data_IF_446263032727
#
_entry.id   IF_446263032727
#
_cell.length_a   1.000
_cell.length_b   1.000
_cell.length_c   1.000
_cell.angle_alpha   90.00
_cell.angle_beta   90.00
_cell.angle_gamma   90.00
#
_symmetry.space_group_name_H-M   'P 1'
#
loop_
_entity.id
_entity.type
_entity.pdbx_description
1 polymer ?
#
# COMPACT_ATOMS: atom_id res chain seq x y z
N UNK A 1 -30.51 51.38 -33.89
CA UNK A 1 -29.24 50.61 -33.62
C UNK A 1 -29.25 50.52 -31.94
N UNK A 2 -29.93 49.31 -31.80
CA UNK A 2 -30.60 49.06 -30.00
C UNK A 2 -30.92 47.37 -30.43
N UNK A 3 -29.64 46.22 -30.90
CA UNK A 3 -30.04 45.05 -31.18
C UNK A 3 -28.60 44.22 -31.70
N UNK A 4 -27.60 45.14 -31.19
CA UNK A 4 -25.94 44.96 -31.21
C UNK A 4 -25.21 44.62 -30.05
N UNK A 5 -25.89 45.24 -29.08
CA UNK A 5 -25.35 45.10 -27.49
C UNK A 5 -25.76 43.98 -26.98
N UNK A 6 -27.06 43.43 -27.27
CA UNK A 6 -27.61 41.78 -26.36
C UNK A 6 -27.05 40.79 -26.65
N UNK A 7 -26.85 41.04 -28.80
CA UNK A 7 -25.87 39.61 -28.66
C UNK A 7 -24.65 39.66 -28.42
N UNK A 8 -24.19 40.74 -28.51
CA UNK A 8 -22.50 41.09 -27.61
C UNK A 8 -22.75 40.62 -26.04
N UNK A 9 -23.24 40.63 -25.45
CA UNK A 9 -23.07 40.46 -24.09
C UNK A 9 -23.69 38.74 -24.13
N UNK A 10 -24.64 38.28 -24.67
CA UNK A 10 -24.90 37.07 -24.49
C UNK A 10 -23.47 36.24 -25.53
N UNK A 11 -22.77 36.48 -26.37
CA UNK A 11 -21.65 35.88 -26.64
C UNK A 11 -20.42 36.05 -25.66
N UNK A 12 -20.62 37.10 -24.98
CA UNK A 12 -19.37 37.04 -23.21
C UNK A 12 -19.82 36.28 -22.35
N UNK A 13 -21.26 35.82 -22.15
CA UNK A 13 -21.60 34.98 -21.11
C UNK A 13 -21.33 33.55 -21.98
N UNK A 14 -21.32 33.01 -22.93
CA UNK A 14 -21.19 32.16 -22.98
C UNK A 14 -20.02 31.37 -23.50
N UNK A 15 -18.78 32.50 -23.69
CA UNK A 15 -17.36 32.62 -23.16
C UNK A 15 -16.73 32.28 -22.00
N UNK A 16 -17.41 33.00 -21.08
CA UNK A 16 -17.02 33.22 -19.98
C UNK A 16 -17.56 31.67 -19.03
N UNK A 17 -18.47 31.03 -19.73
CA UNK A 17 -18.68 29.56 -18.60
C UNK A 17 -17.58 28.61 -19.23
N UNK A 18 -17.46 29.18 -20.49
CA UNK A 18 -16.50 27.86 -21.48
C UNK A 18 -14.84 27.85 -20.85
N UNK A 19 -15.15 28.75 -19.86
CA UNK A 19 -13.54 28.74 -18.94
C UNK A 19 -13.47 27.71 -17.69
N UNK A 20 -14.44 27.58 -17.58
CA UNK A 20 -14.59 27.09 -16.28
C UNK A 20 -14.83 25.45 -15.85
N UNK A 21 -13.63 24.45 -17.17
CA UNK A 21 -13.39 23.25 -17.38
C UNK A 21 -12.30 22.55 -17.23
N UNK A 22 -11.71 23.29 -17.43
CA UNK A 22 -10.03 23.02 -17.05
C UNK A 22 -9.88 22.90 -15.88
N UNK A 23 -10.28 22.15 -14.83
CA UNK A 23 -9.62 21.16 -13.52
C UNK A 23 -8.32 20.12 -14.41
N UNK A 24 -7.02 20.52 -14.57
CA UNK A 24 -6.07 19.52 -15.00
C UNK A 24 -6.01 19.06 -13.77
N UNK A 25 -6.94 17.73 -13.03
CA UNK A 25 -6.21 16.87 -12.36
C UNK A 25 -5.36 16.22 -12.81
N UNK A 26 -4.31 16.73 -11.99
CA UNK A 26 -2.79 16.07 -12.21
C UNK A 26 -3.02 14.70 -11.98
N UNK A 27 -3.35 13.94 -12.82
CA UNK A 27 -3.30 12.59 -12.93
C UNK A 27 -1.59 12.24 -12.89
N UNK A 28 -1.38 11.79 -11.33
CA UNK A 28 0.03 11.70 -11.23
C UNK A 28 0.48 10.64 -12.67
N UNK A 29 1.13 11.12 -13.75
CA UNK A 29 1.03 10.80 -14.94
C UNK A 29 2.66 9.84 -14.83
N UNK A 30 2.80 9.18 -14.19
CA UNK A 30 4.10 8.92 -13.67
C UNK A 30 3.94 6.97 -14.16
N UNK A 31 3.82 6.83 -15.39
CA UNK A 31 3.54 5.31 -15.91
C UNK A 31 4.67 3.83 -15.03
N UNK A 32 5.75 4.75 -14.49
CA UNK A 32 6.68 3.76 -14.06
C UNK A 32 6.84 4.32 -12.93
N UNK A 33 7.63 3.44 -11.50
CA UNK A 33 8.07 3.79 -10.25
C UNK A 33 8.84 4.64 -10.73
N UNK A 34 9.36 5.79 -9.86
CA UNK A 34 10.62 6.63 -9.54
C UNK A 34 11.85 5.19 -8.79
N UNK A 35 10.66 4.63 -7.55
CA UNK A 35 11.89 3.74 -7.01
C UNK A 35 11.05 2.27 -6.86
N UNK A 36 11.92 0.87 -7.06
CA UNK A 36 11.27 -0.51 -6.84
C UNK A 36 11.60 -1.03 -6.07
N UNK A 37 11.43 -1.77 -5.13
CA UNK A 37 11.85 -2.58 -3.95
C UNK A 37 11.52 -3.91 -4.60
N UNK A 38 12.35 -5.42 -4.49
CA UNK A 38 11.20 -6.54 -4.31
C UNK A 38 12.16 -7.03 -2.94
N UNK A 39 10.89 -7.21 -1.87
CA UNK A 39 11.11 -8.10 -1.01
C UNK A 39 10.45 -9.03 -0.35
N UNK A 40 10.62 -9.16 0.98
CA UNK A 40 10.06 -10.73 1.14
C UNK A 40 10.19 -11.04 2.49
N UNK A 41 8.62 -10.34 3.00
CA UNK A 41 8.45 -10.67 4.19
C UNK A 41 8.07 -11.99 5.06
N UNK A 42 8.76 -12.33 6.17
CA UNK A 42 8.88 -13.68 6.39
C UNK A 42 7.69 -13.77 8.43
N UNK A 43 6.61 -14.06 8.15
CA UNK A 43 6.16 -14.20 9.37
C UNK A 43 5.83 -15.72 10.09
N UNK A 44 6.40 -15.46 11.25
CA UNK A 44 5.82 -16.81 12.14
C UNK A 44 5.34 -16.82 13.07
N UNK A 45 4.10 -17.32 12.88
CA UNK A 45 2.83 -16.89 14.31
C UNK A 45 2.99 -18.15 15.85
N UNK A 46 3.15 -17.35 16.63
CA UNK A 46 3.08 -17.95 17.69
C UNK A 46 1.91 -18.51 18.13
N UNK A 47 2.65 -20.17 18.59
CA UNK A 47 1.81 -21.41 18.32
C UNK A 47 1.31 -21.58 19.97
N UNK A 48 2.31 -20.53 20.65
CA UNK A 48 1.79 -21.00 22.63
C UNK A 48 3.11 -21.76 22.99
N UNK A 49 4.43 -22.34 22.84
CA UNK A 49 5.22 -22.81 22.85
C UNK A 49 6.79 -22.24 22.34
N UNK A 50 6.71 -21.26 21.02
CA UNK A 50 7.52 -21.31 20.19
C UNK A 50 7.89 -19.48 20.31
N UNK A 51 7.79 -19.23 21.93
CA UNK A 51 7.96 -17.92 22.27
C UNK A 51 9.32 -17.02 21.09
N UNK A 52 10.69 -18.04 21.78
CA UNK A 52 11.54 -17.48 20.86
C UNK A 52 11.71 -17.42 19.45
N UNK A 53 11.05 -18.45 18.68
CA UNK A 53 10.91 -18.63 17.36
C UNK A 53 9.88 -17.31 16.49
N UNK A 54 8.65 -17.29 17.38
CA UNK A 54 7.68 -16.60 16.53
C UNK A 54 8.15 -14.90 16.63
N UNK A 55 7.75 -14.89 15.41
CA UNK A 55 7.98 -12.84 15.22
C UNK A 55 6.67 -12.47 15.13
N UNK A 56 5.35 -13.02 15.24
CA UNK A 56 4.09 -12.22 15.44
C UNK A 56 3.17 -13.08 16.37
N UNK A 57 1.97 -12.71 17.06
CA UNK A 57 1.48 -13.33 17.74
C UNK A 57 -0.05 -12.79 17.50
N UNK A 58 -1.71 -13.11 17.83
CA UNK A 58 -2.59 -12.86 17.99
C UNK A 58 -2.47 -12.44 19.61
N UNK A 59 -3.08 -11.02 19.48
CA UNK A 59 -3.74 -10.09 20.52
C UNK A 59 -5.24 -10.28 20.66
N UNK A 60 -6.13 -10.87 20.26
CA UNK A 60 -7.13 -10.76 20.43
C UNK A 60 -7.36 -12.42 19.95
N UNK A 61 -8.97 -12.88 20.72
CA UNK A 61 -9.34 -14.39 19.70
C UNK A 61 -9.79 -14.07 18.93
N UNK A 62 -10.38 -14.89 18.16
CA UNK A 62 -11.36 -14.88 16.54
C UNK A 62 -13.01 -14.69 17.95
N UNK A 63 -13.83 -13.76 17.14
CA UNK A 63 -14.60 -13.78 17.54
C UNK A 63 -15.72 -15.16 17.17
N UNK A 64 -16.22 -16.36 17.77
CA UNK A 64 -16.87 -17.44 17.17
C UNK A 64 -18.72 -17.11 16.61
N UNK A 65 -19.37 -16.66 16.85
CA UNK A 65 -20.20 -16.02 16.18
C UNK A 65 -20.48 -16.05 14.92
N UNK A 66 -19.10 -15.52 14.28
CA UNK A 66 -19.30 -15.27 12.43
C UNK A 66 -18.44 -16.26 12.07
N UNK A 67 -18.96 -17.86 12.22
CA UNK A 67 -18.57 -18.73 11.57
C UNK A 67 -17.03 -19.27 11.83
N UNK A 68 -16.10 -20.03 10.85
CA UNK A 68 -14.98 -20.46 10.74
C UNK A 68 -13.66 -19.34 10.23
N UNK A 69 -14.22 -18.41 10.26
CA UNK A 69 -13.61 -16.58 10.26
C UNK A 69 -12.86 -16.57 10.99
N UNK A 70 -11.48 -16.44 11.70
CA UNK A 70 -10.87 -15.18 11.98
C UNK A 70 -11.13 -14.02 12.31
N UNK A 71 -12.54 -14.01 12.18
CA UNK A 71 -13.21 -12.50 12.27
C UNK A 71 -12.89 -11.42 13.35
N UNK A 72 -12.21 -10.24 13.37
CA UNK A 72 -12.13 -9.87 15.07
C UNK A 72 -10.58 -10.21 15.72
N UNK A 73 -10.07 -11.59 15.12
CA UNK A 73 -8.75 -12.10 15.56
C UNK A 73 -7.86 -11.22 14.71
N UNK A 74 -6.73 -10.00 15.73
CA UNK A 74 -5.77 -9.04 15.35
C UNK A 74 -4.07 -9.83 16.20
N UNK A 75 -3.41 -9.91 15.07
CA UNK A 75 -1.83 -10.33 14.80
C UNK A 75 -1.43 -9.05 14.92
N UNK A 76 -0.36 -8.84 15.85
CA UNK A 76 0.83 -7.73 15.90
C UNK A 76 2.30 -8.82 15.27
N UNK A 77 2.89 -8.11 14.51
CA UNK A 77 3.96 -8.75 13.98
C UNK A 77 5.25 -7.89 13.89
N UNK A 78 6.00 -8.31 14.38
CA UNK A 78 7.82 -7.64 14.20
C UNK A 78 8.87 -8.77 12.91
N UNK A 79 8.29 -8.93 12.13
CA UNK A 79 8.99 -9.59 10.73
C UNK A 79 9.86 -9.09 10.20
N UNK A 80 11.05 -10.22 10.43
CA UNK A 80 11.91 -10.08 9.15
C UNK A 80 11.99 -9.52 7.85
N UNK A 81 12.47 -8.52 6.67
CA UNK A 81 11.95 -8.69 5.65
C UNK A 81 13.40 -8.65 5.07
N UNK A 82 13.54 -8.99 4.26
CA UNK A 82 15.03 -9.57 2.95
C UNK A 82 14.76 -9.08 1.84
N UNK A 83 15.54 -9.15 1.09
CA UNK A 83 15.94 -9.07 -0.29
C UNK A 83 15.46 -10.26 -1.58
N UNK A 84 15.85 -11.12 -1.07
CA UNK A 84 15.42 -12.71 -1.45
C UNK A 84 15.42 -13.58 -0.60
N UNK A 85 14.82 -14.95 -0.66
CA UNK A 85 14.64 -15.94 0.48
C UNK A 85 15.26 -15.85 1.46
N UNK A 86 16.41 -15.70 1.33
CA UNK A 86 17.85 -16.13 2.62
C UNK A 86 17.22 -14.60 3.50
N UNK A 87 17.29 -14.57 4.56
CA UNK A 87 17.42 -14.03 5.65
C UNK A 87 18.77 -12.67 5.66
N UNK A 88 18.90 -12.02 4.77
CA UNK A 88 20.06 -10.95 5.17
C UNK A 88 19.78 -9.80 5.82
N UNK A 89 21.14 -9.89 7.51
CA UNK A 89 20.86 -9.07 8.37
C UNK A 89 21.99 -7.88 7.92
N UNK A 90 21.48 -6.33 8.31
CA UNK A 90 22.65 -5.23 7.94
C UNK A 90 22.03 -4.84 6.36
N UNK A 91 21.36 -4.05 6.49
CA UNK A 91 21.13 -3.02 5.18
C UNK A 91 21.72 -2.00 5.75
N UNK A 92 22.84 -1.03 4.73
CA UNK A 92 23.37 0.14 5.07
C UNK A 92 23.13 0.98 4.33
N UNK A 93 21.99 0.79 3.20
CA UNK A 93 21.71 1.50 2.06
C UNK A 93 20.73 2.05 2.30
N UNK A 94 19.37 1.85 2.66
CA UNK A 94 18.15 2.50 3.11
C UNK A 94 17.87 3.11 4.87
N UNK A 95 17.68 4.71 5.09
CA UNK A 95 17.76 4.92 6.10
C UNK A 95 15.98 5.67 6.41
N UNK A 96 14.90 4.88 7.08
CA UNK A 96 13.62 5.48 6.56
C UNK A 96 12.81 4.49 7.21
N UNK A 97 11.51 4.43 6.99
CA UNK A 97 10.11 3.62 7.16
C UNK A 97 9.37 4.16 6.05
N UNK A 98 8.64 3.16 5.74
CA UNK A 98 7.54 3.21 4.66
C UNK A 98 6.05 2.91 5.60
N UNK A 99 5.21 3.62 5.45
CA UNK A 99 3.89 3.38 6.18
C UNK A 99 2.69 2.38 5.23
N UNK A 100 1.95 1.73 5.33
CA UNK A 100 1.96 0.90 4.54
C UNK A 100 0.53 0.35 4.64
N UNK A 101 -0.84 0.83 3.95
CA UNK A 101 -2.32 0.49 4.72
C UNK A 101 -3.17 -0.05 3.79
N UNK A 102 -4.12 -0.91 3.78
CA UNK A 102 -5.37 -1.60 2.88
C UNK A 102 -5.78 -2.49 3.22
N UNK A 103 -6.85 -3.40 2.71
CA UNK A 103 -7.37 -4.48 2.92
C UNK A 103 -6.62 -5.08 2.39
N UNK A 104 -6.29 -6.55 2.90
CA UNK A 104 -6.06 -7.80 2.55
C UNK A 104 -7.42 -8.91 2.56
N UNK A 105 -7.08 -9.20 1.09
CA UNK A 105 -8.16 -10.13 0.48
C UNK A 105 -7.36 -11.49 0.44
N UNK A 106 -7.64 -12.26 1.56
CA UNK A 106 -6.20 -13.74 1.78
C UNK A 106 -6.87 -14.30 0.43
N UNK A 107 -8.05 -14.91 0.09
CA UNK A 107 -8.87 -15.17 -1.18
C UNK A 107 -7.82 -14.91 -2.37
N UNK A 108 -7.41 -13.50 -2.31
CA UNK A 108 -7.03 -13.61 -4.12
C UNK A 108 -5.30 -13.56 -3.97
N UNK A 109 -4.32 -14.14 -5.07
CA UNK A 109 -3.47 -14.23 -5.28
C UNK A 109 -2.28 -12.97 -5.18
N UNK A 110 -2.82 -11.97 -5.44
CA UNK A 110 -2.31 -10.77 -5.50
C UNK A 110 -2.87 -9.51 -5.08
N UNK A 111 -2.49 -9.09 -4.04
CA UNK A 111 -3.21 -8.11 -3.68
C UNK A 111 -2.52 -6.97 -3.40
N UNK A 112 -3.27 -5.69 -3.37
CA UNK A 112 -2.87 -4.35 -3.71
C UNK A 112 -2.61 -3.32 -2.31
N UNK A 113 -2.00 -2.79 -1.86
CA UNK A 113 -1.66 -2.04 -0.62
C UNK A 113 -1.07 -0.62 -0.97
N UNK A 114 -2.18 0.62 -0.51
CA UNK A 114 -1.55 1.51 -0.60
C UNK A 114 -0.09 2.23 0.37
N UNK A 115 0.91 2.48 -0.14
CA UNK A 115 2.12 3.68 0.46
C UNK A 115 1.60 4.74 1.07
N UNK A 116 1.37 4.98 2.05
CA UNK A 116 0.76 6.44 2.28
C UNK A 116 1.77 7.74 2.81
N UNK A 117 3.05 7.04 2.90
CA UNK A 117 3.91 7.43 3.12
C UNK A 117 5.14 7.00 3.65
N UNK A 118 6.36 7.81 4.00
CA UNK A 118 7.18 7.54 4.74
C UNK A 118 8.40 8.41 5.70
N UNK A 119 9.20 8.09 6.66
CA UNK A 119 10.11 9.17 6.75
C UNK A 119 11.69 8.74 6.17
N UNK A 120 12.97 9.81 6.42
CA UNK A 120 13.92 9.40 5.93
C UNK A 120 14.19 9.48 4.57
N UNK A 121 15.58 8.50 4.12
CA UNK A 121 15.30 8.39 2.79
C UNK A 121 13.80 8.24 2.17
N UNK A 122 12.50 7.92 2.64
CA UNK A 122 11.51 7.57 1.65
C UNK A 122 10.54 8.73 2.23
N UNK A 123 11.18 10.01 2.96
CA UNK A 123 10.17 10.94 3.19
C UNK A 123 9.27 11.40 2.24
N UNK A 124 7.78 11.87 2.01
CA UNK A 124 6.80 11.93 1.85
C UNK A 124 6.47 10.97 0.17
N UNK A 125 6.86 10.07 0.52
CA UNK A 125 6.74 9.02 -0.63
C UNK A 125 5.10 8.54 -0.60
N UNK A 126 4.97 8.43 -2.29
CA UNK A 126 3.88 7.58 -2.78
C UNK A 126 3.80 6.18 -3.49
N UNK A 127 2.92 5.04 -3.61
CA UNK A 127 3.06 4.51 -4.26
C UNK A 127 1.87 3.19 -3.72
N UNK A 128 2.46 2.39 -4.55
CA UNK A 128 1.45 0.98 -4.00
C UNK A 128 2.48 -0.15 -3.48
N UNK A 129 1.95 -1.33 -2.91
CA UNK A 129 3.02 -2.45 -2.93
C UNK A 129 1.83 -3.85 -3.34
N UNK A 130 2.53 -4.90 -3.70
CA UNK A 130 2.04 -5.81 -4.45
C UNK A 130 2.53 -6.78 -3.60
N UNK A 131 1.40 -7.41 -3.36
CA UNK A 131 2.08 -8.53 -2.12
C UNK A 131 1.30 -9.77 -3.22
N UNK A 132 2.32 -11.04 -2.95
CA UNK A 132 1.98 -12.18 -3.52
C UNK A 132 2.78 -13.06 -2.67
N UNK A 133 1.89 -14.51 -2.08
CA UNK A 133 2.14 -15.51 -1.67
C UNK A 133 3.20 -16.18 -2.15
N UNK A 134 4.29 -16.27 -1.87
CA UNK A 134 5.54 -17.47 -2.21
C UNK A 134 5.34 -18.36 -1.75
N UNK A 135 4.84 -18.89 -0.49
CA UNK A 135 4.94 -20.07 0.36
C UNK A 135 4.33 -19.90 1.77
N UNK A 136 3.54 -21.22 2.11
CA UNK A 136 2.99 -20.87 3.79
C UNK A 136 3.08 -22.25 4.06
N UNK A 137 3.47 -22.40 5.47
CA UNK A 137 3.21 -23.92 6.39
C UNK A 137 1.92 -23.63 7.26
N UNK A 138 1.18 -24.33 6.86
CA UNK A 138 -0.04 -24.04 7.46
C UNK A 138 -0.75 -22.94 8.32
N UNK A 139 -0.64 -22.93 8.78
CA UNK A 139 -1.31 -21.25 9.47
C UNK A 139 0.13 -20.71 10.42
N UNK A 140 0.81 -21.35 10.46
CA UNK A 140 2.15 -20.93 11.69
C UNK A 140 3.01 -20.33 10.53
N UNK A 141 3.29 -20.26 9.59
CA UNK A 141 4.11 -19.72 8.84
C UNK A 141 4.27 -19.45 7.54
N UNK A 142 3.97 -17.66 6.83
CA UNK A 142 3.76 -17.36 5.41
C UNK A 142 4.99 -16.53 5.30
N UNK A 143 5.17 -16.88 4.01
CA UNK A 143 6.06 -15.98 3.13
C UNK A 143 5.98 -15.44 2.16
N UNK A 144 6.02 -14.16 1.98
CA UNK A 144 5.03 -12.87 1.22
C UNK A 144 5.92 -12.50 0.27
N UNK A 145 5.94 -12.37 -1.07
CA UNK A 145 6.72 -11.49 -1.75
C UNK A 145 6.37 -9.96 -1.97
N UNK A 146 6.95 -9.26 -1.59
CA UNK A 146 6.30 -7.59 -1.57
C UNK A 146 7.32 -7.15 -2.65
N UNK A 147 6.12 -6.43 -3.97
CA UNK A 147 6.99 -5.62 -5.24
C UNK A 147 6.47 -4.47 -4.87
N UNK A 148 7.23 -3.34 -4.32
CA UNK A 148 6.97 -1.69 -3.51
C UNK A 148 7.58 -1.16 -5.15
N UNK A 149 6.61 -0.14 -5.53
CA UNK A 149 7.06 0.78 -6.30
C UNK A 149 6.17 2.15 -6.01
N UNK A 150 6.72 2.64 -5.64
CA UNK A 150 6.67 4.20 -5.32
C UNK A 150 6.46 5.20 -6.61
N UNK A 151 6.07 6.30 -6.77
CA UNK A 151 5.46 6.66 -8.30
C UNK A 151 5.69 8.39 -7.69
N UNK A 152 5.89 8.77 -6.20
CA UNK A 152 6.40 10.15 -5.71
C UNK A 152 7.59 9.93 -4.79
N UNK A 153 8.48 10.00 -5.38
CA UNK A 153 9.53 10.58 -4.74
C UNK A 153 9.90 11.57 -4.92
N UNK A 154 11.03 12.16 -3.85
CA UNK A 154 11.92 13.51 -3.27
C UNK A 154 13.42 13.08 -2.81
#
# INVERSE_FOLDING_TARGET
>A
MRNISHNFFFIFVVLFTLQHAFESKTILKEDRPCKRFVLFLHDKLFNGADATNATSAAVTKKIDRFGDFFFGKMVVLNDPVTRGRVLVFNSTEHRGTLNIMGADIIADKVRFFSVVGGTGDFFMTRGIVVVELDSFEGLDYFHLKMDIKLYECY
#
